data_IF_635895755544
#
_entry.id   IF_635895755544
#
_cell.length_a   1.000
_cell.length_b   1.000
_cell.length_c   1.000
_cell.angle_alpha   90.00
_cell.angle_beta   90.00
_cell.angle_gamma   90.00
#
_symmetry.space_group_name_H-M   'P 1'
#
loop_
_entity.id
_entity.type
_entity.pdbx_description
1 polymer ?
#
# COMPACT_ATOMS: atom_id res chain seq x y z
N UNK A 1 4.69 -0.96 5.91
CA UNK A 1 4.03 -0.83 6.74
C UNK A 1 3.43 0.34 5.39
N UNK A 2 3.80 0.62 4.11
CA UNK A 2 3.79 1.49 3.24
C UNK A 2 1.90 1.23 2.96
N UNK A 3 1.58 0.24 2.44
CA UNK A 3 -0.12 0.18 2.21
C UNK A 3 -0.83 0.34 3.16
N UNK A 4 -0.84 0.30 5.03
CA UNK A 4 -1.14 0.85 6.22
C UNK A 4 -1.40 2.33 6.14
N UNK A 5 -0.51 3.26 5.89
CA UNK A 5 -0.50 4.46 4.91
C UNK A 5 -1.50 4.51 4.53
N UNK A 6 -1.54 4.48 3.29
CA UNK A 6 -2.33 4.49 2.18
C UNK A 6 -3.31 4.29 2.50
N UNK A 7 -4.08 3.43 3.29
CA UNK A 7 -5.06 3.09 3.93
C UNK A 7 -5.96 4.24 5.06
N UNK A 8 -5.06 4.34 5.48
CA UNK A 8 -5.09 5.46 6.82
C UNK A 8 -5.50 7.03 5.84
N UNK A 9 -5.14 7.38 5.19
CA UNK A 9 -5.30 8.08 4.13
C UNK A 9 -6.31 8.56 2.63
N UNK A 10 -7.27 8.12 2.56
CA UNK A 10 -7.87 7.76 1.35
C UNK A 10 -8.48 8.70 0.95
N UNK A 11 -9.19 10.17 2.40
CA UNK A 11 -9.78 10.92 1.46
C UNK A 11 -8.48 12.51 1.19
N UNK A 12 -7.06 12.12 1.65
CA UNK A 12 -6.46 13.31 1.67
C UNK A 12 -5.91 13.17 0.16
N UNK A 13 -5.01 12.32 -0.31
CA UNK A 13 -4.24 11.75 -1.44
C UNK A 13 -5.58 10.74 -1.90
N UNK A 14 -4.81 10.92 -3.47
CA UNK A 14 -5.00 9.18 -4.39
C UNK A 14 -4.11 8.65 -4.56
N UNK A 15 -4.80 7.36 -4.16
CA UNK A 15 -3.84 6.10 -3.46
C UNK A 15 -2.91 5.81 -4.88
N UNK A 16 -3.39 6.38 -6.33
CA UNK A 16 -2.00 6.24 -7.08
C UNK A 16 -0.83 6.96 -7.01
N UNK A 17 -1.28 8.30 -6.75
CA UNK A 17 -0.21 9.52 -5.91
C UNK A 17 0.93 8.98 -4.97
N UNK A 18 0.14 8.07 -3.65
CA UNK A 18 0.36 7.80 -2.29
C UNK A 18 1.35 6.88 -3.18
N UNK A 19 1.09 5.51 -4.13
CA UNK A 19 2.19 4.50 -4.53
C UNK A 19 3.26 5.50 -5.28
N UNK A 20 2.98 6.27 -5.96
CA UNK A 20 4.33 6.86 -6.61
C UNK A 20 5.10 7.30 -5.92
N UNK A 21 4.91 8.04 -4.81
CA UNK A 21 6.09 8.81 -3.47
C UNK A 21 6.26 7.76 -2.74
N UNK A 22 5.54 6.42 -2.50
CA UNK A 22 6.16 5.28 -1.36
C UNK A 22 6.62 4.41 -2.27
N UNK A 23 7.06 4.63 -3.49
CA UNK A 23 7.67 3.60 -4.45
C UNK A 23 7.02 2.54 -4.60
N UNK A 24 5.89 2.48 -4.27
CA UNK A 24 4.78 0.69 -4.58
C UNK A 24 4.24 0.56 -5.41
N UNK A 25 3.97 -0.40 -5.54
CA UNK A 25 2.91 -0.53 -6.56
C UNK A 25 1.36 -0.52 -6.50
N UNK A 26 0.01 0.16 -7.06
CA UNK A 26 -0.87 0.07 -7.11
C UNK A 26 -1.86 -1.27 -6.49
N UNK A 27 -0.65 -2.14 -7.62
CA UNK A 27 -2.09 -3.87 -7.81
C UNK A 27 -1.53 -4.62 -6.43
N UNK A 28 -0.37 -4.28 -5.89
CA UNK A 28 0.30 -4.80 -4.51
C UNK A 28 -1.00 -4.08 -3.27
N UNK A 29 -1.10 -2.85 -3.56
CA UNK A 29 -2.10 -2.47 -2.37
C UNK A 29 -3.40 -2.89 -2.21
N UNK A 30 -3.95 -3.03 -3.53
CA UNK A 30 -4.92 -3.98 -3.62
C UNK A 30 -5.33 -5.51 -3.40
N UNK A 31 -4.16 -5.67 -3.65
CA UNK A 31 -3.98 -7.00 -3.37
C UNK A 31 -3.56 -7.57 -2.16
N UNK A 32 -2.64 -6.50 -1.11
CA UNK A 32 -2.51 -6.15 0.37
C UNK A 32 -4.07 -5.99 1.23
N UNK A 33 -4.97 -5.16 0.58
CA UNK A 33 -6.40 -5.02 0.96
C UNK A 33 -7.23 -6.51 0.82
N UNK A 34 -7.12 -7.31 0.10
CA UNK A 34 -7.77 -8.58 0.29
C UNK A 34 -7.01 -9.77 0.57
N UNK A 35 -5.96 -9.36 0.85
CA UNK A 35 -5.14 -10.61 1.72
C UNK A 35 -4.42 -10.23 2.52
N UNK A 36 -4.25 -8.71 3.89
CA UNK A 36 -3.19 -8.12 4.53
C UNK A 36 -2.10 -8.78 5.47
N UNK A 37 -2.43 -10.61 5.49
CA UNK A 37 -1.44 -11.35 6.37
C UNK A 37 -0.58 -12.17 5.42
N UNK A 38 -0.46 -12.25 4.14
CA UNK A 38 -0.05 -12.84 3.76
C UNK A 38 1.51 -12.68 3.39
N UNK A 39 2.83 -13.43 3.35
CA UNK A 39 4.05 -12.82 3.36
C UNK A 39 4.85 -11.52 2.68
N UNK A 40 3.97 -11.37 1.53
CA UNK A 40 4.00 -10.49 1.28
C UNK A 40 4.56 -9.18 1.52
N UNK A 41 3.62 -8.80 2.39
CA UNK A 41 3.41 -8.24 3.28
C UNK A 41 4.62 -7.11 4.05
N UNK A 42 5.31 -8.07 4.69
CA UNK A 42 6.39 -7.93 5.04
C UNK A 42 7.69 -7.74 4.28
N UNK A 43 7.49 -7.81 2.95
CA UNK A 43 8.78 -7.12 2.06
C UNK A 43 9.02 -6.02 1.80
N UNK A 44 7.77 -5.21 1.68
CA UNK A 44 8.02 -3.65 1.97
C UNK A 44 8.34 -2.80 2.85
N UNK A 45 9.29 -3.62 3.93
CA UNK A 45 10.08 -3.34 4.44
C UNK A 45 11.70 -3.04 4.36
N UNK A 46 12.05 -3.45 2.73
CA UNK A 46 13.32 -3.02 2.16
C UNK A 46 13.53 -1.84 1.59
#
# INVERSE_FOLDING_TARGET
MKYAFIRAHPGEFGVRAMCRVLRVHFSGFYAWLKEPLSHRAQEDVR
#
